data_IF_593176119819
#
_entry.id   IF_593176119819
#
_cell.length_a   1.000
_cell.length_b   1.000
_cell.length_c   1.000
_cell.angle_alpha   90.00
_cell.angle_beta   90.00
_cell.angle_gamma   90.00
#
_symmetry.space_group_name_H-M   'P 1'
#
loop_
_entity.id
_entity.type
_entity.pdbx_description
1 polymer ?
#
# COMPACT_ATOMS: atom_id res chain seq x y z
N UNK A 1 -1.32 5.95 -14.88
CA UNK A 1 -1.61 6.03 -13.46
C UNK A 1 -2.07 4.99 -12.95
N UNK A 2 -2.51 4.29 -13.93
CA UNK A 2 -3.20 2.61 -13.74
C UNK A 2 -1.66 1.46 -13.39
N UNK A 3 -0.79 1.82 -14.09
CA UNK A 3 0.03 0.90 -13.94
C UNK A 3 0.78 1.12 -12.76
N UNK A 4 0.72 2.28 -12.26
CA UNK A 4 1.20 2.74 -10.84
C UNK A 4 0.72 2.63 -9.89
N UNK A 5 -0.67 2.53 -9.73
CA UNK A 5 -1.77 2.12 -9.04
C UNK A 5 -1.32 0.43 -8.96
N UNK A 6 -1.57 -0.14 -9.78
CA UNK A 6 -1.80 -1.89 -9.70
C UNK A 6 -0.36 -2.06 -9.23
N UNK A 7 0.99 -1.31 -9.39
CA UNK A 7 2.41 -2.02 -8.94
C UNK A 7 2.27 -1.86 -7.25
N UNK A 8 1.56 -0.06 -6.92
CA UNK A 8 1.56 0.14 -5.81
C UNK A 8 0.62 -0.90 -4.73
N UNK A 9 -0.70 -1.39 -5.00
CA UNK A 9 -1.71 -2.82 -5.19
C UNK A 9 -0.65 -3.92 -4.46
N UNK A 10 0.36 -4.74 -5.66
CA UNK A 10 1.36 -5.79 -5.37
C UNK A 10 2.18 -5.99 -4.74
N UNK A 11 2.68 -4.40 -4.08
CA UNK A 11 3.49 -3.70 -3.38
C UNK A 11 2.28 -4.54 -1.61
N UNK A 12 1.48 -3.49 -1.64
CA UNK A 12 0.39 -3.87 -0.73
C UNK A 12 -0.22 -5.13 -0.43
N UNK A 13 -0.36 -5.64 -1.45
CA UNK A 13 -0.73 -7.22 -1.25
C UNK A 13 0.55 -8.15 -0.38
N UNK A 14 2.02 -7.73 -0.97
CA UNK A 14 3.27 -8.69 -0.52
C UNK A 14 3.29 -7.90 1.32
N UNK A 15 3.31 -6.74 1.08
CA UNK A 15 3.34 -6.49 2.89
C UNK A 15 2.04 -6.98 3.48
N UNK A 16 1.12 -7.34 3.57
CA UNK A 16 0.03 -7.90 4.01
C UNK A 16 0.04 -8.82 4.25
N UNK A 17 0.98 -10.19 3.41
CA UNK A 17 1.15 -11.43 3.69
C UNK A 17 2.34 -11.14 4.05
N UNK A 18 3.24 -10.33 4.39
CA UNK A 18 4.05 -10.42 5.00
C UNK A 18 4.28 -10.27 6.64
N UNK A 19 2.97 -9.41 6.85
CA UNK A 19 3.15 -9.01 8.24
C UNK A 19 1.77 -9.82 8.61
N UNK A 20 1.02 -10.64 8.23
CA UNK A 20 0.41 -12.29 8.79
C UNK A 20 1.21 -13.34 8.63
N UNK A 21 2.30 -13.29 8.86
CA UNK A 21 2.91 -14.40 8.43
C UNK A 21 3.23 -14.67 9.88
N UNK A 22 2.82 -15.66 10.47
CA UNK A 22 3.34 -16.66 12.13
C UNK A 22 4.17 -16.23 12.67
N UNK A 23 4.96 -16.60 11.43
CA UNK A 23 6.52 -16.53 12.03
C UNK A 23 7.15 -15.34 12.53
N UNK A 24 6.28 -14.57 12.02
CA UNK A 24 6.39 -12.99 12.34
C UNK A 24 6.06 -12.52 13.89
N UNK A 25 4.46 -13.33 14.02
CA UNK A 25 4.03 -12.57 15.38
C UNK A 25 4.39 -13.22 16.26
N UNK A 26 5.46 -14.00 16.70
CA UNK A 26 6.54 -14.19 17.63
C UNK A 26 8.03 -13.24 18.03
N UNK A 27 7.96 -12.41 17.32
CA UNK A 27 8.86 -11.01 16.78
C UNK A 27 8.06 -9.80 16.63
N UNK A 28 8.09 -9.11 18.03
CA UNK A 28 7.76 -7.67 18.46
C UNK A 28 7.60 -6.80 17.39
N UNK A 29 9.17 -6.57 17.25
CA UNK A 29 10.22 -6.19 16.07
C UNK A 29 9.71 -6.12 14.62
N UNK A 30 10.03 -6.82 14.59
CA UNK A 30 9.89 -7.73 13.06
C UNK A 30 8.54 -6.87 12.93
N UNK A 31 7.22 -7.59 12.98
CA UNK A 31 6.22 -7.72 13.31
C UNK A 31 5.81 -5.92 13.31
N UNK A 32 6.21 -5.46 14.26
CA UNK A 32 6.04 -3.60 14.30
C UNK A 32 6.50 -2.93 12.57
N UNK A 33 7.71 -3.20 12.33
CA UNK A 33 8.67 -3.25 11.19
C UNK A 33 7.47 -3.39 9.85
N UNK A 34 6.64 -4.46 9.71
CA UNK A 34 5.82 -5.31 8.77
C UNK A 34 4.61 -4.49 8.85
N UNK A 35 3.98 -4.02 9.94
CA UNK A 35 3.17 -3.34 9.89
C UNK A 35 2.96 -2.09 8.94
N UNK A 36 4.37 -0.83 10.08
CA UNK A 36 4.75 0.30 9.49
C UNK A 36 4.78 0.21 7.79
N UNK A 37 5.51 -1.03 7.13
CA UNK A 37 5.36 -1.22 6.02
C UNK A 37 4.36 -1.18 5.18
N UNK A 38 3.41 -2.43 5.68
CA UNK A 38 2.11 -2.52 5.26
C UNK A 38 1.28 -0.78 5.19
N UNK A 39 1.66 0.04 6.90
CA UNK A 39 0.72 1.31 6.38
C UNK A 39 1.30 2.32 5.44
N UNK A 40 2.56 2.52 5.22
CA UNK A 40 2.83 2.84 4.43
C UNK A 40 2.73 2.71 2.80
N UNK A 41 2.67 1.51 2.34
CA UNK A 41 2.14 0.89 1.07
C UNK A 41 0.49 1.14 0.81
N UNK A 42 -0.36 1.26 1.88
CA UNK A 42 -1.85 1.53 2.04
C UNK A 42 -1.51 3.24 1.89
N UNK A 43 -1.42 3.89 2.17
CA UNK A 43 -1.15 5.32 2.38
C UNK A 43 -0.84 5.51 1.10
N UNK A 44 0.29 5.13 -0.20
CA UNK A 44 0.60 5.07 -0.99
C UNK A 44 -0.44 4.71 -2.33
N UNK A 45 -1.17 3.78 -1.88
CA UNK A 45 -2.14 3.25 -2.70
C UNK A 45 -2.99 4.26 -2.96
N UNK A 46 -3.60 4.82 -1.49
CA UNK A 46 -4.88 5.82 -1.28
C UNK A 46 -3.86 7.04 -2.11
N UNK A 47 -2.80 7.85 -2.02
CA UNK A 47 -2.20 8.81 -2.60
C UNK A 47 -2.70 8.74 -3.74
N UNK A 48 -2.19 7.75 -4.98
CA UNK A 48 -2.33 8.10 -6.10
C UNK A 48 -3.66 7.53 -6.27
N UNK A 49 -4.49 7.07 -5.82
CA UNK A 49 -6.18 7.11 -6.49
C UNK A 49 -6.64 8.10 -5.84
N UNK A 50 -6.48 9.13 -5.08
CA UNK A 50 -7.05 10.54 -4.74
C UNK A 50 -5.90 11.03 -5.84
N UNK A 51 -4.68 11.61 -6.75
CA UNK A 51 -4.05 11.63 -7.21
C UNK A 51 -4.78 11.52 -9.27
N UNK A 52 -5.68 10.46 -9.10
CA UNK A 52 -6.10 10.20 -9.97
C UNK A 52 -7.38 10.34 -10.25
N UNK A 53 -7.98 10.58 -9.20
CA UNK A 53 -9.56 11.34 -9.17
C UNK A 53 -9.16 13.01 -9.51
N UNK A 54 -8.60 13.33 -9.13
CA UNK A 54 -7.87 15.13 -9.25
C UNK A 54 -7.44 15.31 -10.72
N UNK A 55 -7.09 13.91 -11.57
CA UNK A 55 -6.35 14.37 -12.52
C UNK A 55 -7.41 14.10 -13.31
N UNK A 56 -8.58 12.89 -13.26
CA UNK A 56 -10.15 12.97 -13.93
C UNK A 56 -10.97 14.18 -13.74
N UNK A 57 -11.12 14.22 -12.42
CA UNK A 57 -11.53 16.28 -12.63
C UNK A 57 -11.46 17.14 -13.56
N UNK A 58 -9.58 17.02 -13.42
CA UNK A 58 -9.23 18.27 -14.30
C UNK A 58 -9.59 18.17 -15.78
N UNK A 59 -9.40 16.74 -16.38
CA UNK A 59 -9.98 16.10 -17.55
C UNK A 59 -11.21 16.50 -17.92
N UNK A 60 -12.44 16.43 -17.11
CA UNK A 60 -13.43 16.63 -17.29
C UNK A 60 -14.44 17.72 -17.34
N UNK A 61 -13.21 19.31 -16.77
CA UNK A 61 -13.34 20.41 -17.29
C UNK A 61 -12.74 21.09 -18.24
#
# INVERSE_FOLDING_TARGET
MEERILEAERQLEACRRAAGDPAVASDHKALHERVEALAAAQATVEQLYARWAELEAKVKE
#
